data_IF_263176176224
#
_entry.id   IF_263176176224
#
_cell.length_a   1.000
_cell.length_b   1.000
_cell.length_c   1.000
_cell.angle_alpha   90.00
_cell.angle_beta   90.00
_cell.angle_gamma   90.00
#
_symmetry.space_group_name_H-M   'P 1'
#
loop_
_entity.id
_entity.type
_entity.pdbx_description
1 polymer ?
#
# COMPACT_ATOMS: atom_id res chain seq x y z
N UNK A 1 23.50 8.74 3.28
CA UNK A 1 22.15 7.94 4.27
C UNK A 1 22.13 6.72 5.19
N UNK A 2 23.22 5.80 4.58
CA UNK A 2 22.93 4.63 5.32
C UNK A 2 23.74 5.01 6.30
N UNK A 3 24.96 5.55 6.62
CA UNK A 3 25.37 6.28 8.15
C UNK A 3 25.01 6.80 8.81
N UNK A 4 23.86 7.75 8.28
CA UNK A 4 23.23 8.46 9.28
C UNK A 4 22.20 7.36 9.92
N UNK A 5 21.59 6.28 9.15
CA UNK A 5 20.67 5.44 9.73
C UNK A 5 21.41 4.81 11.07
N UNK A 6 22.29 4.06 10.54
CA UNK A 6 23.11 3.39 11.30
C UNK A 6 23.68 4.45 12.29
N UNK A 7 24.09 5.59 12.70
CA UNK A 7 24.44 6.08 13.61
C UNK A 7 23.30 6.81 14.39
N UNK A 8 21.86 6.79 14.06
CA UNK A 8 21.03 7.55 14.90
C UNK A 8 19.58 6.41 15.26
N UNK A 9 19.78 5.25 14.55
CA UNK A 9 18.64 4.31 14.63
C UNK A 9 19.19 3.06 14.70
N UNK A 10 20.69 2.50 15.32
CA UNK A 10 21.17 1.67 15.41
C UNK A 10 20.67 0.84 16.64
N UNK A 11 19.67 1.31 17.60
CA UNK A 11 19.29 0.73 18.95
C UNK A 11 17.99 0.59 18.26
N UNK A 12 17.59 0.75 16.93
CA UNK A 12 16.15 -0.27 16.72
C UNK A 12 16.32 -1.26 15.53
N UNK A 13 17.50 -0.90 15.15
CA UNK A 13 17.65 -1.72 13.80
C UNK A 13 17.70 -3.68 14.52
N UNK A 14 17.50 -4.82 13.65
CA UNK A 14 17.26 -6.30 13.75
C UNK A 14 19.02 -6.75 13.04
N UNK A 15 19.16 -7.79 13.82
CA UNK A 15 20.43 -8.41 13.40
C UNK A 15 20.60 -8.19 11.83
N UNK A 16 19.25 -8.74 11.15
CA UNK A 16 19.21 -8.73 9.64
C UNK A 16 19.32 -7.46 8.37
N UNK A 17 19.06 -6.39 9.57
CA UNK A 17 19.14 -4.68 8.90
C UNK A 17 20.51 -4.79 9.14
N UNK A 18 20.94 -5.17 10.29
CA UNK A 18 22.73 -4.31 10.80
C UNK A 18 23.58 -4.95 10.43
N UNK A 19 23.89 -6.71 9.83
CA UNK A 19 23.87 -7.20 8.88
C UNK A 19 23.73 -7.12 7.49
N UNK A 20 23.08 -6.07 6.69
CA UNK A 20 22.69 -5.98 5.86
C UNK A 20 24.11 -4.78 5.33
N UNK A 21 23.60 -3.85 6.58
CA UNK A 21 24.89 -2.44 6.74
C UNK A 21 25.99 -2.62 6.52
N UNK A 22 26.10 -3.75 7.35
CA UNK A 22 28.04 -4.21 7.17
C UNK A 22 28.09 -5.33 6.15
N UNK A 23 27.53 -5.86 5.51
CA UNK A 23 27.51 -6.16 4.14
C UNK A 23 27.97 -5.62 2.79
N UNK A 24 27.02 -4.59 3.05
CA UNK A 24 26.88 -3.17 2.35
C UNK A 24 28.50 -2.44 1.77
N UNK A 25 28.86 -2.41 3.12
CA UNK A 25 29.87 -1.39 3.47
C UNK A 25 31.32 -2.26 2.95
N UNK A 26 30.90 -3.53 2.76
CA UNK A 26 31.97 -4.53 2.64
C UNK A 26 32.31 -4.65 1.00
N UNK A 27 31.27 -4.24 0.27
CA UNK A 27 31.39 -4.00 -0.87
C UNK A 27 32.54 -2.98 -1.71
N UNK A 28 32.93 -3.54 -2.91
CA UNK A 28 33.33 -2.55 -3.46
C UNK A 28 32.54 -0.70 -3.92
N UNK A 29 33.23 -0.07 -4.38
CA UNK A 29 32.70 1.11 -4.14
C UNK A 29 31.79 1.33 -5.63
N UNK A 30 32.19 0.12 -6.83
CA UNK A 30 31.07 -0.33 -8.20
C UNK A 30 30.73 -0.64 -7.64
N UNK A 31 30.63 -1.50 -6.49
CA UNK A 31 29.27 -2.77 -6.18
C UNK A 31 28.18 -1.43 -5.32
N UNK A 32 28.83 -1.06 -4.84
CA UNK A 32 27.99 0.02 -3.77
C UNK A 32 27.38 1.13 -4.53
N UNK A 33 28.33 1.54 -5.61
CA UNK A 33 27.05 2.40 -6.81
C UNK A 33 26.53 1.61 -7.51
N UNK A 34 26.46 0.48 -8.13
CA UNK A 34 25.56 -0.46 -9.03
C UNK A 34 24.26 -0.46 -8.07
N UNK A 35 24.60 -0.99 -6.88
CA UNK A 35 23.51 -1.53 -5.64
C UNK A 35 22.54 0.00 -5.81
N UNK A 36 22.94 0.77 -5.19
CA UNK A 36 22.18 2.23 -5.37
C UNK A 36 21.61 2.69 -6.54
N UNK A 37 22.02 2.33 -7.69
CA UNK A 37 21.53 2.77 -9.02
C UNK A 37 19.93 1.66 -9.18
N UNK A 38 20.44 0.27 -8.80
CA UNK A 38 19.42 -0.35 -8.95
C UNK A 38 17.92 -0.03 -7.85
N UNK A 39 18.57 0.18 -6.46
CA UNK A 39 17.95 0.40 -5.52
C UNK A 39 16.63 2.07 -5.44
N UNK A 40 17.44 2.42 -6.36
CA UNK A 40 17.10 4.26 -6.69
C UNK A 40 16.16 3.69 -7.91
N UNK A 41 15.38 2.62 -8.60
CA UNK A 41 14.91 2.46 -9.54
C UNK A 41 13.45 1.97 -9.07
N UNK A 42 12.21 2.48 -9.59
CA UNK A 42 11.37 1.73 -9.19
C UNK A 42 11.03 0.08 -9.10
N UNK A 43 11.69 -0.14 -10.11
CA UNK A 43 11.83 -2.04 -10.72
C UNK A 43 12.68 -3.03 -10.01
N UNK A 44 12.65 -3.66 -9.18
CA UNK A 44 13.38 -4.85 -8.64
C UNK A 44 13.84 -5.49 -9.61
N UNK A 45 13.51 -5.93 -11.07
CA UNK A 45 14.39 -6.74 -11.93
C UNK A 45 14.81 -5.73 -13.24
N UNK A 46 16.41 -6.66 -13.38
CA UNK A 46 16.96 -5.76 -14.13
C UNK A 46 17.37 -7.12 -15.48
N UNK A 47 17.71 -6.32 -16.44
CA UNK A 47 18.57 -6.62 -17.54
C UNK A 47 19.53 -6.86 -17.45
N UNK A 48 20.36 -7.67 -17.49
CA UNK A 48 22.69 -7.37 -17.37
C UNK A 48 22.88 -6.72 -18.24
N UNK A 49 22.66 -7.13 -19.26
CA UNK A 49 23.55 -6.50 -20.66
C UNK A 49 23.07 -4.91 -21.46
N UNK A 50 21.78 -4.69 -20.71
CA UNK A 50 21.27 -2.97 -20.90
C UNK A 50 21.82 -2.24 -19.72
N UNK A 51 22.40 -2.44 -19.53
CA UNK A 51 22.95 -1.61 -17.97
C UNK A 51 24.32 -1.20 -18.53
N UNK A 52 24.40 0.18 -18.61
CA UNK A 52 25.20 1.32 -19.07
C UNK A 52 25.32 2.07 -18.52
N UNK A 53 26.74 1.86 -17.68
CA UNK A 53 26.87 3.15 -16.61
C UNK A 53 28.49 3.39 -16.88
N UNK A 54 28.53 4.81 -17.03
CA UNK A 54 30.34 4.66 -17.44
C UNK A 54 31.41 5.33 -16.26
N UNK A 55 30.21 5.06 -15.54
CA UNK A 55 31.40 5.57 -13.92
C UNK A 55 31.67 4.04 -13.25
N UNK A 56 30.88 2.85 -13.88
CA UNK A 56 31.81 1.48 -13.38
C UNK A 56 32.41 0.77 -14.27
N UNK A 57 33.66 0.64 -14.33
CA UNK A 57 34.58 0.08 -14.63
C UNK A 57 34.46 -1.37 -15.18
N UNK A 58 34.04 -2.61 -14.60
CA UNK A 58 34.18 -4.01 -14.99
C UNK A 58 32.75 -3.81 -14.40
N UNK A 59 32.00 -3.99 -15.72
CA UNK A 59 30.40 -4.88 -14.78
C UNK A 59 29.97 -5.94 -14.55
N UNK A 60 31.43 -6.89 -15.48
CA UNK A 60 30.65 -8.13 -15.27
C UNK A 60 31.36 -8.87 -14.05
N UNK A 61 32.49 -7.90 -13.50
CA UNK A 61 33.27 -8.19 -12.31
C UNK A 61 32.08 -8.11 -11.08
N UNK A 62 31.33 -6.37 -11.24
CA UNK A 62 30.59 -6.24 -10.26
C UNK A 62 29.33 -6.87 -9.95
N UNK A 63 28.60 -7.47 -11.16
CA UNK A 63 27.69 -8.05 -11.08
C UNK A 63 27.98 -9.40 -10.72
N UNK A 64 29.34 -9.96 -10.48
CA UNK A 64 29.09 -11.44 -9.75
C UNK A 64 30.07 -11.12 -8.25
N UNK A 65 30.45 -9.85 -8.13
CA UNK A 65 30.61 -9.51 -6.34
C UNK A 65 29.00 -9.55 -6.03
N UNK A 66 28.21 -8.84 -6.54
CA UNK A 66 27.08 -8.47 -6.41
C UNK A 66 26.27 -9.90 -5.82
N UNK A 67 26.39 -11.29 -6.86
CA UNK A 67 25.74 -12.84 -6.81
C UNK A 67 26.27 -12.90 -5.72
N UNK A 68 27.75 -13.11 -5.08
CA UNK A 68 28.05 -14.01 -4.56
C UNK A 68 28.40 -13.07 -2.81
N UNK A 69 27.90 -11.87 -3.18
CA UNK A 69 27.17 -11.22 -1.81
C UNK A 69 26.12 -11.20 -1.27
N UNK A 70 25.20 -11.93 -2.51
CA UNK A 70 23.47 -11.89 -2.52
C UNK A 70 22.72 -10.16 -2.74
N UNK A 71 23.72 -9.41 -3.06
CA UNK A 71 23.11 -8.38 -3.17
C UNK A 71 22.34 -8.25 -4.25
N UNK A 72 22.29 -9.50 -5.41
CA UNK A 72 21.54 -9.58 -6.73
C UNK A 72 21.13 -11.29 -6.63
N UNK A 73 20.36 -12.01 -7.39
CA UNK A 73 19.85 -12.76 -7.39
C UNK A 73 19.17 -13.43 -8.91
N UNK A 74 19.91 -14.39 -9.31
CA UNK A 74 19.31 -14.69 -10.17
C UNK A 74 18.00 -15.50 -10.78
N UNK A 75 17.19 -15.18 -11.86
CA UNK A 75 15.82 -15.89 -11.84
C UNK A 75 15.60 -17.43 -11.22
N UNK A 76 14.94 -17.83 -10.24
CA UNK A 76 14.81 -18.84 -9.22
C UNK A 76 13.33 -19.03 -9.13
N UNK A 77 12.84 -20.01 -8.95
CA UNK A 77 11.40 -20.21 -8.50
C UNK A 77 11.00 -19.48 -7.75
N UNK A 78 11.44 -19.15 -6.86
CA UNK A 78 10.69 -18.00 -5.72
C UNK A 78 10.41 -16.59 -6.11
N UNK A 79 10.64 -16.27 -7.60
CA UNK A 79 10.29 -15.47 -8.26
C UNK A 79 9.02 -15.43 -9.12
N UNK A 80 8.53 -17.16 -9.19
CA UNK A 80 7.44 -17.18 -9.84
C UNK A 80 5.91 -16.07 -10.22
N UNK A 81 5.55 -15.30 -8.70
CA UNK A 81 4.66 -15.02 -8.10
C UNK A 81 4.87 -13.57 -8.72
N UNK A 82 5.99 -12.81 -9.31
CA UNK A 82 6.34 -11.68 -9.84
C UNK A 82 7.29 -11.80 -10.97
N UNK A 83 6.71 -13.04 -11.78
CA UNK A 83 6.89 -13.35 -13.82
C UNK A 83 6.30 -12.57 -14.01
N UNK A 84 5.20 -11.68 -13.87
CA UNK A 84 4.58 -10.67 -14.38
C UNK A 84 5.49 -9.18 -14.82
N UNK A 85 6.32 -8.94 -13.95
CA UNK A 85 7.03 -7.76 -13.45
C UNK A 85 8.50 -8.06 -14.55
N UNK A 86 9.00 -9.44 -14.45
CA UNK A 86 10.19 -9.83 -15.42
C UNK A 86 9.59 -9.78 -16.68
N UNK A 87 8.55 -10.36 -17.07
CA UNK A 87 7.88 -10.63 -18.44
C UNK A 87 7.90 -8.62 -19.06
N UNK A 88 7.51 -7.80 -17.86
CA UNK A 88 7.11 -6.01 -18.07
C UNK A 88 8.54 -5.64 -18.57
N UNK A 89 9.97 -5.84 -18.54
CA UNK A 89 11.66 -5.84 -19.04
C UNK A 89 11.20 -5.87 -20.50
N UNK A 90 10.71 -6.30 -21.11
CA UNK A 90 11.03 -6.82 -22.33
C UNK A 90 9.58 -5.73 -22.95
N UNK A 91 10.09 -5.55 -24.09
CA UNK A 91 9.43 -4.67 -25.10
C UNK A 91 8.69 -6.03 -25.92
N UNK A 92 7.12 -5.42 -26.79
CA UNK A 92 6.13 -6.19 -27.75
C UNK A 92 6.91 -7.15 -28.76
N UNK A 93 7.80 -6.10 -29.70
CA UNK A 93 8.61 -7.13 -30.62
C UNK A 93 9.76 -8.54 -29.83
N UNK A 94 9.73 -7.86 -28.39
CA UNK A 94 10.89 -9.28 -28.00
C UNK A 94 10.29 -9.91 -27.32
N UNK A 95 8.85 -9.81 -26.92
CA UNK A 95 7.93 -10.71 -26.21
C UNK A 95 7.41 -11.86 -27.39
N UNK A 96 7.03 -10.83 -28.52
CA UNK A 96 6.99 -12.31 -29.63
C UNK A 96 7.86 -12.45 -30.15
N UNK A 97 9.80 -12.91 -29.95
CA UNK A 97 10.22 -13.56 -30.53
C UNK A 97 10.59 -14.58 -29.39
N UNK A 98 10.30 -14.30 -28.29
CA UNK A 98 10.34 -15.00 -26.73
C UNK A 98 9.15 -15.89 -27.25
N UNK A 99 7.85 -15.81 -27.25
CA UNK A 99 6.90 -16.47 -28.10
C UNK A 99 7.24 -17.66 -29.34
N UNK A 100 8.08 -16.91 -29.97
CA UNK A 100 8.58 -17.69 -30.99
C UNK A 100 9.68 -18.94 -30.65
N UNK A 101 10.64 -18.99 -29.99
CA UNK A 101 11.06 -19.62 -29.46
C UNK A 101 10.15 -20.62 -28.49
N UNK A 102 9.17 -20.24 -27.94
CA UNK A 102 8.24 -21.34 -26.87
C UNK A 102 7.43 -22.16 -27.74
N UNK A 103 7.30 -21.87 -29.29
CA UNK A 103 6.78 -22.97 -30.34
C UNK A 103 5.33 -23.29 -29.97
N UNK A 104 4.09 -22.27 -30.14
CA UNK A 104 3.36 -22.76 -29.67
C UNK A 104 2.20 -22.92 -30.63
N UNK A 105 0.94 -24.16 -30.21
CA UNK A 105 0.52 -24.21 -31.31
C UNK A 105 -0.19 -23.44 -32.41
N UNK A 106 -0.79 -22.04 -31.61
CA UNK A 106 -0.94 -20.89 -32.75
C UNK A 106 -0.16 -19.97 -31.79
N UNK A 107 0.48 -19.04 -33.11
CA UNK A 107 0.81 -17.94 -32.48
C UNK A 107 0.09 -16.44 -32.49
N UNK A 108 0.00 -16.04 -31.85
CA UNK A 108 -0.59 -14.62 -31.25
C UNK A 108 -0.26 -13.68 -32.11
N UNK A 109 -1.97 -13.42 -33.00
CA UNK A 109 -1.28 -12.10 -33.71
C UNK A 109 -0.52 -11.07 -33.42
N UNK A 110 0.41 -10.66 -34.74
CA UNK A 110 1.38 -9.56 -34.73
C UNK A 110 0.66 -8.05 -34.38
N UNK A 111 -0.02 -8.01 -34.65
CA UNK A 111 -1.44 -6.78 -33.55
C UNK A 111 -1.45 -6.61 -32.42
N UNK A 112 -1.40 -8.10 -31.58
CA UNK A 112 -1.68 -8.02 -30.39
C UNK A 112 -1.39 -7.11 -29.43
N UNK A 113 -1.70 -6.38 -28.45
CA UNK A 113 -1.31 -5.07 -27.67
C UNK A 113 -0.20 -5.92 -26.56
N UNK A 114 0.50 -5.20 -25.70
CA UNK A 114 1.31 -6.01 -25.07
C UNK A 114 0.77 -6.33 -23.77
N UNK A 115 -0.16 -5.52 -23.01
CA UNK A 115 -0.92 -6.43 -21.77
C UNK A 115 -1.53 -7.66 -22.26
N UNK A 116 -2.27 -7.95 -23.63
CA UNK A 116 -3.11 -9.09 -23.84
C UNK A 116 -2.02 -10.20 -23.98
N UNK A 117 -0.72 -9.67 -24.88
CA UNK A 117 0.45 -10.79 -24.89
C UNK A 117 0.99 -11.23 -23.26
N UNK A 118 1.28 -10.37 -23.16
CA UNK A 118 1.87 -10.37 -21.65
C UNK A 118 0.77 -11.54 -20.51
N UNK A 119 -0.25 -11.59 -20.60
CA UNK A 119 -1.55 -12.08 -20.27
C UNK A 119 -1.57 -13.60 -20.71
N UNK A 120 -1.43 -13.57 -22.20
CA UNK A 120 -1.64 -14.61 -22.62
C UNK A 120 -0.76 -15.97 -22.14
N UNK A 121 0.96 -15.16 -22.43
CA UNK A 121 2.04 -15.82 -22.19
C UNK A 121 1.73 -16.63 -20.34
N UNK A 122 1.31 -16.01 -19.30
CA UNK A 122 1.46 -15.93 -18.49
C UNK A 122 0.14 -16.78 -17.82
N UNK A 123 -0.84 -17.14 -18.86
CA UNK A 123 -1.51 -18.13 -19.10
C UNK A 123 -1.63 -19.61 -19.28
N UNK A 124 -0.87 -19.49 -20.05
CA UNK A 124 -0.31 -20.79 -21.32
C UNK A 124 1.13 -21.58 -20.73
N UNK A 125 2.03 -20.38 -20.45
CA UNK A 125 3.01 -21.12 -20.08
C UNK A 125 3.49 -20.98 -18.52
N UNK A 126 4.12 -21.69 -17.84
CA UNK A 126 4.85 -21.74 -16.75
C UNK A 126 6.05 -20.85 -16.22
N UNK A 127 6.16 -21.03 -15.03
CA UNK A 127 7.78 -20.40 -14.93
C UNK A 127 8.59 -20.25 -15.13
N UNK A 128 9.16 -21.78 -15.20
CA UNK A 128 10.58 -22.94 -15.44
C UNK A 128 10.88 -22.28 -17.13
N UNK A 129 9.44 -22.51 -18.01
CA UNK A 129 9.70 -22.26 -19.12
C UNK A 129 9.62 -21.44 -20.04
N UNK A 130 9.23 -20.07 -19.04
CA UNK A 130 9.06 -18.64 -19.44
C UNK A 130 10.47 -18.23 -19.06
N UNK A 131 11.65 -18.50 -18.05
CA UNK A 131 12.44 -18.13 -17.29
C UNK A 131 13.60 -19.07 -18.13
N UNK A 132 13.20 -20.02 -18.95
CA UNK A 132 14.00 -21.03 -19.56
C UNK A 132 14.42 -20.38 -20.45
N UNK A 133 13.57 -19.83 -21.39
CA UNK A 133 13.47 -19.37 -22.93
C UNK A 133 14.08 -17.52 -22.95
N UNK A 134 13.96 -17.04 -21.85
CA UNK A 134 14.36 -15.70 -21.43
C UNK A 134 15.39 -15.35 -21.03
N UNK A 135 16.06 -16.76 -20.43
CA UNK A 135 17.69 -16.41 -19.21
C UNK A 135 18.31 -17.08 -20.94
N UNK A 136 17.92 -17.78 -22.11
CA UNK A 136 18.66 -17.54 -23.05
C UNK A 136 19.00 -16.27 -23.69
N UNK A 137 17.97 -15.74 -23.83
CA UNK A 137 18.34 -14.27 -24.74
C UNK A 137 18.90 -13.08 -24.00
N UNK A 138 18.27 -12.90 -23.01
CA UNK A 138 18.69 -11.51 -21.71
C UNK A 138 18.64 -12.30 -20.36
N UNK A 139 20.08 -12.41 -19.77
CA UNK A 139 20.26 -12.65 -18.30
C UNK A 139 19.69 -11.07 -17.61
N UNK A 140 18.37 -12.36 -16.47
CA UNK A 140 18.19 -11.08 -15.59
C UNK A 140 18.36 -11.02 -14.52
N UNK A 141 18.63 -10.22 -13.40
CA UNK A 141 18.59 -10.35 -12.18
C UNK A 141 17.52 -9.80 -11.29
N UNK A 142 17.19 -10.62 -10.33
CA UNK A 142 16.96 -9.39 -8.79
C UNK A 142 17.26 -8.78 -8.19
N UNK A 143 17.20 -7.76 -7.33
CA UNK A 143 17.91 -7.31 -6.71
C UNK A 143 17.28 -7.79 -5.09
N UNK A 144 18.59 -7.93 -4.75
CA UNK A 144 17.72 -8.23 -2.97
C UNK A 144 17.70 -7.33 -2.10
N UNK A 145 17.39 -7.42 -0.81
CA UNK A 145 17.52 -7.04 0.37
C UNK A 145 16.18 -5.33 0.11
N UNK A 146 15.27 -5.55 -0.84
CA UNK A 146 14.01 -4.86 -0.77
C UNK A 146 12.92 -3.95 0.10
N UNK A 147 13.29 -4.85 1.59
CA UNK A 147 12.79 -4.28 2.69
C UNK A 147 14.00 -3.49 3.91
N UNK A 148 14.84 -3.95 3.68
CA UNK A 148 16.24 -3.30 4.50
C UNK A 148 15.91 -1.64 3.36
N UNK A 149 16.07 -1.62 1.93
CA UNK A 149 16.44 -0.84 1.70
C UNK A 149 15.47 0.24 1.85
N UNK A 150 14.19 -0.13 1.99
CA UNK A 150 12.64 0.48 2.22
C UNK A 150 12.70 0.71 3.45
N UNK A 151 12.77 0.28 4.57
CA UNK A 151 13.39 1.10 5.95
C UNK A 151 14.31 2.06 6.15
N UNK A 152 15.64 1.82 5.26
CA UNK A 152 16.46 2.56 5.95
C UNK A 152 16.58 3.89 4.94
N UNK A 153 15.96 4.19 3.93
CA UNK A 153 14.81 5.48 3.06
C UNK A 153 14.26 5.46 4.08
N UNK A 154 12.64 4.97 4.58
CA UNK A 154 11.84 4.94 5.74
C UNK A 154 11.97 6.24 6.70
N UNK A 155 13.48 5.76 7.80
CA UNK A 155 13.67 6.03 8.66
C UNK A 155 14.73 7.45 8.05
N UNK A 156 15.65 7.43 7.43
CA UNK A 156 15.84 8.55 7.30
C UNK A 156 15.28 9.83 6.52
N UNK A 157 13.93 9.62 5.82
CA UNK A 157 13.21 10.80 5.30
C UNK A 157 12.01 10.44 6.59
N UNK A 158 11.76 9.76 7.30
CA UNK A 158 10.38 9.91 8.35
C UNK A 158 9.49 9.57 7.61
N UNK A 159 9.36 9.63 6.06
CA UNK A 159 7.89 9.26 5.16
C UNK A 159 8.51 8.38 4.16
N UNK A 160 6.94 7.65 3.32
CA UNK A 160 7.18 7.11 2.21
C UNK A 160 7.74 7.59 0.94
N UNK A 161 6.79 9.14 0.71
CA UNK A 161 6.69 9.81 -0.40
C UNK A 161 8.27 10.66 -0.46
N UNK A 162 8.92 10.86 0.12
CA UNK A 162 10.46 11.35 -0.29
C UNK A 162 11.05 10.35 -0.25
N UNK A 163 12.25 10.45 -1.52
CA UNK A 163 13.06 9.94 -2.05
C UNK A 163 14.68 10.46 -2.61
N UNK A 164 15.38 9.76 -3.04
CA UNK A 164 16.78 10.44 -3.44
C UNK A 164 16.96 11.41 -4.16
N UNK A 165 15.63 11.31 -5.07
CA UNK A 165 15.65 12.51 -6.02
C UNK A 165 15.60 14.20 -5.13
N UNK A 166 14.92 13.91 -4.02
CA UNK A 166 15.19 15.18 -3.37
C UNK A 166 16.55 15.58 -3.19
N UNK A 167 17.95 14.77 -2.88
CA UNK A 167 18.91 15.53 -2.97
C UNK A 167 19.52 16.08 -4.39
N UNK A 168 18.99 15.20 -5.94
CA UNK A 168 19.24 15.78 -6.65
C UNK A 168 18.85 17.24 -6.90
N UNK A 169 17.39 17.53 -6.73
CA UNK A 169 16.87 18.86 -6.70
C UNK A 169 17.24 19.77 -6.09
N UNK A 170 18.04 19.56 -5.12
CA UNK A 170 18.89 20.37 -3.98
C UNK A 170 19.82 20.67 -4.95
N UNK A 171 20.82 19.73 -5.67
CA UNK A 171 22.26 20.20 -6.02
C UNK A 171 22.47 20.27 -7.56
N UNK A 172 20.97 20.47 -8.14
CA UNK A 172 20.48 21.32 -9.32
C UNK A 172 20.11 22.56 -9.14
N UNK A 173 20.36 23.12 -7.72
CA UNK A 173 20.53 24.04 -7.68
C UNK A 173 18.37 24.72 -7.41
N UNK A 174 17.54 23.81 -7.69
CA UNK A 174 15.96 24.50 -7.99
C UNK A 174 15.70 24.15 -7.19
N UNK A 175 15.80 23.70 -5.82
CA UNK A 175 15.14 24.43 -4.62
C UNK A 175 16.37 24.06 -3.77
N UNK A 176 16.10 25.38 -2.83
CA UNK A 176 17.14 26.08 -1.71
C UNK A 176 16.33 25.42 -0.43
N UNK A 177 16.17 24.10 -0.16
CA UNK A 177 15.91 23.70 1.50
C UNK A 177 16.61 24.86 2.16
N UNK A 178 15.76 25.29 3.26
CA UNK A 178 16.78 25.57 4.52
C UNK A 178 17.29 25.17 4.88
N UNK A 179 18.63 25.63 5.19
CA UNK A 179 19.85 24.84 5.56
C UNK A 179 19.38 24.54 6.95
N UNK A 180 18.75 23.17 6.85
CA UNK A 180 18.30 22.39 8.46
C UNK A 180 19.68 21.82 9.09
N UNK A 181 20.27 22.08 9.85
CA UNK A 181 21.38 22.04 10.69
C UNK A 181 21.13 20.28 11.10
N UNK A 182 21.93 19.47 11.05
CA UNK A 182 22.07 17.99 10.93
C UNK A 182 21.24 17.85 12.56
N UNK A 183 21.83 18.49 13.34
CA UNK A 183 20.98 18.65 15.02
C UNK A 183 19.81 18.86 14.76
N UNK A 184 18.80 19.04 13.60
CA UNK A 184 17.64 19.26 13.92
C UNK A 184 16.89 18.48 12.62
N UNK A 185 17.65 17.11 12.44
CA UNK A 185 16.96 16.26 11.57
C UNK A 185 17.03 15.62 13.52
N UNK A 186 15.58 15.96 13.53
CA UNK A 186 15.31 15.12 14.80
C UNK A 186 15.09 13.52 14.81
N UNK A 187 15.39 12.52 15.42
CA UNK A 187 15.12 11.21 15.76
C UNK A 187 13.41 11.19 15.76
N UNK A 188 12.93 10.40 14.68
CA UNK A 188 11.79 10.41 14.27
C UNK A 188 11.22 8.90 15.18
N UNK A 189 11.85 8.03 15.28
CA UNK A 189 11.53 6.95 15.90
C UNK A 189 12.24 6.89 17.37
N UNK A 190 11.49 6.75 18.01
CA UNK A 190 12.50 6.21 19.63
C UNK A 190 12.59 4.71 19.70
N UNK A 191 11.36 4.43 19.36
CA UNK A 191 11.48 2.51 19.35
C UNK A 191 11.34 1.81 18.12
N UNK A 192 11.77 0.68 18.13
CA UNK A 192 11.15 -0.12 17.14
C UNK A 192 9.67 -0.26 16.25
N UNK A 193 8.69 -0.25 17.57
CA UNK A 193 7.50 -0.28 17.25
C UNK A 193 7.04 1.17 16.44
N UNK A 194 7.63 2.41 16.63
CA UNK A 194 7.40 3.25 16.41
C UNK A 194 7.52 3.25 14.61
N UNK A 195 8.66 2.86 14.22
CA UNK A 195 9.25 2.90 12.83
C UNK A 195 7.56 1.76 12.55
N UNK A 196 8.01 0.73 13.03
CA UNK A 196 6.72 -0.66 12.06
C UNK A 196 5.51 -0.07 12.48
N UNK A 197 4.87 0.30 12.86
CA UNK A 197 3.96 0.81 12.96
C UNK A 197 3.41 1.67 12.07
N UNK A 198 4.26 3.11 11.81
CA UNK A 198 4.07 3.49 11.67
C UNK A 198 4.24 3.71 9.56
N UNK A 199 5.26 2.93 9.56
CA UNK A 199 5.70 2.42 8.19
C UNK A 199 4.56 1.48 7.66
N UNK A 200 4.01 0.30 9.05
CA UNK A 200 2.64 -0.43 8.01
C UNK A 200 1.56 0.67 8.11
N UNK A 201 1.06 1.34 8.40
CA UNK A 201 -0.04 2.31 8.51
C UNK A 201 0.11 3.07 6.77
N UNK A 202 1.54 3.75 6.31
CA UNK A 202 1.73 4.12 5.32
C UNK A 202 1.89 3.68 4.38
N UNK A 203 2.33 2.04 4.90
CA UNK A 203 1.96 0.59 3.01
C UNK A 203 0.36 0.24 3.21
N UNK A 204 0.23 0.58 4.30
CA UNK A 204 -1.65 0.50 4.37
C UNK A 204 -2.47 1.49 3.21
N UNK A 205 -1.76 2.84 3.18
CA UNK A 205 -2.36 4.07 2.58
C UNK A 205 -1.88 3.81 1.09
N UNK A 206 -0.73 3.33 0.90
CA UNK A 206 -0.26 2.96 -0.50
C UNK A 206 -1.02 2.12 -1.56
N UNK A 207 -1.33 0.89 -0.72
CA UNK A 207 -2.53 -0.59 -0.96
C UNK A 207 -3.47 0.09 -1.24
N UNK A 208 -4.30 0.53 -0.70
CA UNK A 208 -5.22 1.35 -1.04
C UNK A 208 -5.16 2.25 -2.13
N UNK A 209 -4.40 2.95 -2.12
CA UNK A 209 -4.22 4.23 -3.31
C UNK A 209 -4.57 3.00 -5.04
N UNK A 210 -3.66 1.96 -4.58
CA UNK A 210 -3.43 0.97 -5.54
C UNK A 210 -5.43 0.68 -5.79
N UNK A 211 -6.04 -0.58 -4.67
CA UNK A 211 -6.73 -1.65 -4.60
C UNK A 211 -8.15 -0.81 -4.93
N UNK A 212 -8.14 0.73 -4.66
CA UNK A 212 -9.62 1.34 -4.63
C UNK A 212 -10.23 1.24 -6.49
N UNK A 213 -9.26 1.32 -7.18
CA UNK A 213 -9.71 1.64 -8.27
C UNK A 213 -10.13 0.28 -9.31
N UNK A 214 -9.59 -1.15 -8.47
CA UNK A 214 -9.83 -2.20 -9.03
C UNK A 214 -10.72 -3.51 -8.07
N UNK A 215 -10.99 -2.80 -6.89
CA UNK A 215 -11.99 -3.96 -5.94
C UNK A 215 -13.28 -3.06 -5.82
N UNK A 216 -14.22 -4.14 -5.79
CA UNK A 216 -15.27 -3.34 -5.31
C UNK A 216 -15.26 -2.56 -3.99
N UNK A 217 -16.27 -1.80 -3.45
CA UNK A 217 -16.05 -1.23 -2.24
C UNK A 217 -16.30 -1.99 -1.03
N UNK A 218 -17.26 -2.90 -1.47
CA UNK A 218 -17.58 -4.23 0.22
C UNK A 218 -15.99 -4.70 0.35
N UNK A 219 -15.58 -5.01 -0.86
CA UNK A 219 -13.94 -5.72 -0.47
C UNK A 219 -12.74 -4.72 -0.29
N UNK A 220 -13.16 -3.61 0.06
CA UNK A 220 -11.92 -2.75 0.56
C UNK A 220 -12.58 -2.29 1.85
N UNK A 221 -13.40 -2.64 2.23
CA UNK A 221 -14.43 -2.80 3.62
C UNK A 221 -13.84 -3.43 4.13
N UNK A 222 -14.19 -4.92 3.64
CA UNK A 222 -13.48 -6.13 4.45
C UNK A 222 -11.94 -6.00 4.45
N UNK A 223 -11.02 -5.62 3.88
CA UNK A 223 -9.69 -5.67 3.79
C UNK A 223 -9.34 -4.91 4.91
N UNK A 224 -10.18 -3.38 4.62
CA UNK A 224 -9.77 -2.61 5.73
C UNK A 224 -9.71 -3.02 6.94
N UNK A 225 -10.99 -3.86 7.89
CA UNK A 225 -11.53 -4.36 8.77
C UNK A 225 -10.57 -5.05 9.17
N UNK A 226 -9.93 -6.11 8.54
CA UNK A 226 -9.98 -7.58 8.58
C UNK A 226 -8.41 -7.09 9.22
N UNK A 227 -7.62 -6.24 8.50
CA UNK A 227 -6.83 -5.76 8.94
C UNK A 227 -5.91 -4.54 9.92
N UNK A 228 -7.41 -3.88 10.04
CA UNK A 228 -7.24 -3.27 11.60
C UNK A 228 -7.71 -3.91 12.96
N UNK A 229 -8.54 -4.72 12.34
CA UNK A 229 -8.71 -6.17 13.91
C UNK A 229 -7.38 -6.76 14.11
N UNK A 230 -6.95 -7.13 12.81
CA UNK A 230 -5.61 -7.77 13.47
C UNK A 230 -4.30 -6.97 13.55
N UNK A 231 -3.85 -5.91 13.09
CA UNK A 231 -3.05 -4.98 13.67
C UNK A 231 -3.33 -3.04 13.91
N UNK A 232 -4.95 -3.37 13.22
CA UNK A 232 -4.88 -1.76 14.07
C UNK A 232 -4.85 -1.18 15.56
N UNK A 233 -4.49 -2.26 16.29
CA UNK A 233 -5.09 -1.84 17.49
C UNK A 233 -4.11 -1.85 18.36
N UNK A 234 -3.96 -1.18 19.66
CA UNK A 234 -2.47 -0.77 20.18
C UNK A 234 -0.77 -0.33 19.25
N UNK A 235 -1.36 0.24 18.21
CA UNK A 235 -0.34 1.21 17.52
C UNK A 235 0.59 2.07 18.79
N UNK A 236 1.32 2.93 18.11
CA UNK A 236 2.42 3.31 18.86
C UNK A 236 1.89 4.75 18.71
N UNK A 237 2.13 5.74 19.66
CA UNK A 237 1.68 6.78 19.58
C UNK A 237 2.00 8.20 18.44
N UNK A 238 3.28 7.70 17.53
CA UNK A 238 3.83 8.25 17.05
C UNK A 238 3.04 7.86 15.05
N UNK A 239 2.47 6.47 15.31
CA UNK A 239 1.47 5.84 13.95
C UNK A 239 0.16 6.58 14.35
N UNK A 240 -0.63 6.87 15.36
CA UNK A 240 -1.71 7.41 15.79
C UNK A 240 -2.07 8.93 14.70
N UNK A 241 -1.57 9.79 14.50
CA UNK A 241 -2.25 10.81 13.61
C UNK A 241 -2.01 9.98 12.10
N UNK A 242 -1.26 9.19 11.76
CA UNK A 242 -1.05 8.95 10.50
C UNK A 242 -2.04 7.98 10.47
N UNK A 243 -2.21 6.56 11.47
CA UNK A 243 -3.58 5.92 11.44
C UNK A 243 -4.85 7.00 11.41
N UNK A 244 -5.37 7.57 12.28
CA UNK A 244 -6.71 8.28 12.13
C UNK A 244 -6.90 9.56 10.93
N UNK A 245 -6.15 9.62 9.64
CA UNK A 245 -5.77 10.32 8.43
C UNK A 245 -6.04 9.56 8.05
N UNK A 246 -5.49 8.22 8.04
CA UNK A 246 -6.04 6.62 7.25
C UNK A 246 -7.42 6.63 7.30
N UNK A 247 -7.86 6.17 8.40
CA UNK A 247 -9.39 6.06 8.88
C UNK A 247 -10.74 7.07 7.84
N UNK A 248 -10.45 8.63 8.15
CA UNK A 248 -10.69 9.61 7.69
C UNK A 248 -10.51 9.36 6.21
N UNK A 249 -9.52 8.91 5.09
CA UNK A 249 -9.52 8.96 4.00
C UNK A 249 -10.15 7.76 3.57
N UNK A 250 -10.38 6.90 3.81
CA UNK A 250 -10.93 5.36 3.85
C UNK A 250 -12.26 5.40 3.98
N UNK A 251 -13.41 5.98 5.12
CA UNK A 251 -14.54 6.51 5.33
C UNK A 251 -15.27 7.24 4.14
N UNK A 252 -14.15 8.33 3.96
CA UNK A 252 -14.64 9.48 3.23
C UNK A 252 -14.62 8.80 1.58
N UNK A 253 -14.05 7.78 1.66
CA UNK A 253 -14.25 7.34 0.33
C UNK A 253 -15.51 5.93 0.10
N UNK A 254 -15.91 5.23 0.92
CA UNK A 254 -16.41 4.37 1.34
C UNK A 254 -18.47 5.37 0.84
N UNK A 255 -18.17 6.39 1.90
CA UNK A 255 -19.10 7.14 1.52
C UNK A 255 -19.23 7.62 0.47
N UNK A 256 -18.22 8.28 -0.25
CA UNK A 256 -18.79 8.74 -1.54
C UNK A 256 -19.07 7.66 -2.65
N UNK A 257 -18.83 6.55 -2.15
CA UNK A 257 -18.96 5.05 -3.15
C UNK A 257 -20.71 4.53 -2.47
N UNK A 258 -21.20 5.32 -1.82
CA UNK A 258 -22.73 5.28 -0.97
C UNK A 258 -22.41 3.91 -0.11
N UNK A 259 -21.65 3.42 0.17
CA UNK A 259 -21.66 2.55 1.37
C UNK A 259 -21.66 3.50 2.61
N UNK A 260 -23.29 3.61 3.22
CA UNK A 260 -23.29 4.83 4.62
C UNK A 260 -23.01 3.64 5.79
N UNK A 261 -23.94 2.80 5.89
CA UNK A 261 -23.37 1.91 7.23
C UNK A 261 -21.69 1.70 7.65
N UNK A 262 -21.42 0.99 6.71
CA UNK A 262 -19.76 0.71 6.42
C UNK A 262 -18.63 1.98 6.71
N UNK A 263 -19.57 3.09 5.87
CA UNK A 263 -18.39 4.60 6.10
C UNK A 263 -18.56 4.95 7.99
N UNK A 264 -20.08 4.85 8.36
CA UNK A 264 -20.28 4.62 9.61
C UNK A 264 -19.09 3.80 10.51
N UNK A 265 -19.07 2.92 10.55
CA UNK A 265 -18.10 1.70 11.19
C UNK A 265 -16.89 2.36 11.61
N UNK A 266 -16.11 2.70 10.10
CA UNK A 266 -15.12 2.82 10.03
C UNK A 266 -14.55 4.49 10.32
N UNK A 267 -15.35 5.80 10.56
CA UNK A 267 -15.59 6.45 11.08
C UNK A 267 -15.86 6.40 12.86
N UNK A 268 -16.38 5.83 13.23
CA UNK A 268 -16.43 5.55 14.78
C UNK A 268 -15.10 4.66 15.51
N UNK A 269 -13.75 4.61 14.29
CA UNK A 269 -12.20 4.11 14.78
C UNK A 269 -11.54 5.14 14.91
N UNK A 270 -11.78 6.86 15.00
CA UNK A 270 -11.12 7.72 15.28
C UNK A 270 -12.43 8.95 15.30
N UNK A 271 -11.93 9.34 16.87
CA UNK A 271 -12.63 11.00 17.56
C UNK A 271 -12.12 11.96 16.73
N UNK A 272 -10.83 12.28 15.74
CA UNK A 272 -10.56 13.09 15.54
C UNK A 272 -11.29 13.72 14.03
N UNK A 273 -11.12 15.21 14.29
CA UNK A 273 -11.93 15.84 13.02
C UNK A 273 -11.79 15.59 11.76
N UNK A 274 -12.74 15.44 10.68
CA UNK A 274 -14.12 15.40 10.83
C UNK A 274 -15.28 14.46 11.19
N UNK A 275 -14.33 13.37 11.85
CA UNK A 275 -15.28 12.19 11.56
C UNK A 275 -16.49 11.87 12.49
N UNK A 276 -16.18 12.74 14.03
CA UNK A 276 -17.64 12.68 14.56
C UNK A 276 -18.97 13.69 13.94
N UNK A 277 -18.52 14.76 13.20
CA UNK A 277 -19.51 15.60 12.30
C UNK A 277 -19.78 14.36 11.46
N UNK A 278 -18.99 13.93 10.79
CA UNK A 278 -19.11 12.65 9.32
C UNK A 278 -20.46 11.91 10.22
N UNK A 279 -20.23 11.45 11.48
CA UNK A 279 -20.81 10.47 11.95
C UNK A 279 -21.82 11.34 12.44
N UNK A 280 -22.38 12.43 12.76
CA UNK A 280 -23.85 12.65 12.75
C UNK A 280 -24.31 13.00 11.65
N UNK A 281 -24.05 12.92 10.39
CA UNK A 281 -24.18 13.03 9.61
C UNK A 281 -25.17 12.04 8.65
N UNK A 282 -24.26 10.87 8.85
CA UNK A 282 -24.38 9.14 8.21
C UNK A 282 -25.55 8.63 8.93
N UNK A 283 -25.70 8.61 10.26
CA UNK A 283 -26.48 8.01 11.14
C UNK A 283 -28.35 9.25 10.72
N UNK A 284 -28.18 10.40 10.66
CA UNK A 284 -29.12 11.00 10.20
C UNK A 284 -29.81 10.66 8.74
N UNK A 285 -28.49 10.06 8.03
CA UNK A 285 -29.15 9.46 6.74
C UNK A 285 -29.69 8.53 6.42
N UNK A 286 -29.09 7.55 7.34
CA UNK A 286 -29.63 6.02 7.89
C UNK A 286 -31.03 5.62 8.68
N UNK A 287 -31.63 7.24 9.15
CA UNK A 287 -32.86 7.09 9.63
C UNK A 287 -32.78 6.82 11.36
N UNK A 288 -31.32 6.66 12.24
CA UNK A 288 -30.91 6.76 13.18
C UNK A 288 -30.57 8.01 14.10
N UNK A 289 -31.92 8.44 13.43
CA UNK A 289 -32.47 10.10 14.38
C UNK A 289 -31.54 10.54 16.08
N UNK A 290 -32.01 9.51 16.72
CA UNK A 290 -31.81 9.59 18.11
C UNK A 290 -30.25 9.48 18.55
N UNK A 291 -29.75 8.67 17.85
CA UNK A 291 -28.27 8.46 18.03
C UNK A 291 -27.57 9.77 17.20
N UNK A 292 -28.07 10.07 16.38
CA UNK A 292 -27.72 11.32 15.75
C UNK A 292 -27.54 12.57 16.84
N UNK A 293 -28.50 12.48 17.11
CA UNK A 293 -28.99 13.56 18.12
C UNK A 293 -28.30 13.61 19.62
N UNK A 294 -27.91 12.40 20.01
CA UNK A 294 -27.30 12.05 20.96
C UNK A 294 -25.53 12.49 20.91
N UNK A 295 -25.14 12.52 19.44
CA UNK A 295 -23.31 12.61 19.37
C UNK A 295 -23.65 14.25 19.15
N UNK A 296 -24.51 14.93 18.25
CA UNK A 296 -24.21 16.34 18.81
C UNK A 296 -24.60 16.72 20.26
N UNK A 297 -25.06 16.69 21.25
CA UNK A 297 -25.08 16.46 22.34
C UNK A 297 -23.78 16.28 23.03
N UNK A 298 -23.10 15.16 22.36
CA UNK A 298 -21.44 15.21 23.15
C UNK A 298 -20.58 15.87 22.23
N UNK A 299 -20.78 16.45 21.16
CA UNK A 299 -19.76 17.15 20.56
C UNK A 299 -20.19 18.69 20.73
N UNK A 300 -21.65 19.29 21.56
CA UNK A 300 -21.82 20.26 21.93
C UNK A 300 -20.97 20.42 23.42
N UNK A 301 -21.00 19.37 24.23
CA UNK A 301 -20.38 19.54 25.56
C UNK A 301 -18.77 19.36 25.10
N UNK A 302 -18.25 18.96 24.52
CA UNK A 302 -16.74 18.88 24.23
C UNK A 302 -16.31 19.12 22.67
N UNK A 303 -16.38 19.59 22.24
CA UNK A 303 -15.84 20.40 20.56
C UNK A 303 -14.36 19.79 20.86
N UNK A 304 -14.09 19.12 19.98
CA UNK A 304 -12.62 19.31 19.62
C UNK A 304 -11.90 20.46 19.12
N UNK A 305 -12.59 21.44 18.40
CA UNK A 305 -12.59 22.55 17.57
C UNK A 305 -13.73 23.55 17.31
N UNK A 306 -14.14 24.50 16.68
CA UNK A 306 -14.72 25.74 16.23
C UNK A 306 -16.03 25.21 15.46
N UNK A 307 -15.50 24.18 14.47
CA UNK A 307 -15.94 24.03 13.33
C UNK A 307 -17.32 23.00 14.08
N UNK A 308 -16.63 21.87 14.80
CA UNK A 308 -17.28 21.21 15.16
C UNK A 308 -18.66 22.11 16.23
N UNK A 309 -18.16 22.51 16.97
CA UNK A 309 -18.83 23.37 18.19
C UNK A 309 -19.96 23.68 17.23
N UNK A 310 -20.13 24.80 15.91
CA UNK A 310 -21.28 25.27 15.36
C UNK A 310 -22.17 24.21 14.31
N UNK A 311 -21.43 23.41 13.98
CA UNK A 311 -21.54 22.55 13.55
C UNK A 311 -22.91 21.33 14.48
N UNK A 312 -22.29 21.12 15.66
CA UNK A 312 -23.43 20.19 16.55
C UNK A 312 -24.92 20.97 16.92
N UNK A 313 -24.47 22.39 17.45
CA UNK A 313 -25.68 22.85 17.81
C UNK A 313 -26.61 23.18 16.30
N UNK A 314 -25.73 24.06 15.42
CA UNK A 314 -27.09 24.00 13.97
C UNK A 314 -27.34 22.77 13.41
N UNK A 315 -26.79 21.66 13.38
CA UNK A 315 -27.55 20.47 12.95
C UNK A 315 -28.45 20.04 13.41
N UNK A 316 -27.84 19.74 15.11
CA UNK A 316 -28.84 19.49 16.11
C UNK A 316 -30.81 20.03 16.26
N UNK A 317 -30.66 21.55 15.89
CA UNK A 317 -31.52 22.37 15.72
C UNK A 317 -32.36 21.98 14.30
N UNK A 318 -31.60 21.41 13.43
CA UNK A 318 -32.06 21.36 12.04
C UNK A 318 -32.59 19.69 12.47
N UNK A 319 -32.27 19.12 12.64
CA UNK A 319 -32.82 17.65 13.15
C UNK A 319 -34.40 17.88 13.98
N UNK A 320 -34.42 18.27 14.80
CA UNK A 320 -35.22 19.21 15.59
C UNK A 320 -36.37 19.78 15.06
N UNK A 321 -35.83 20.76 14.55
CA UNK A 321 -37.08 21.33 13.46
C UNK A 321 -37.83 20.48 12.81
N UNK A 322 -36.81 19.31 12.27
CA UNK A 322 -37.28 18.74 10.96
C UNK A 322 -38.61 17.72 11.74
N UNK A 323 -38.50 17.23 13.33
CA UNK A 323 -39.61 16.80 14.04
C UNK A 323 -40.58 17.16 14.41
N UNK A 324 -40.76 18.49 14.07
CA UNK A 324 -41.71 19.53 14.73
C UNK A 324 -42.88 19.07 13.34
N UNK A 325 -44.32 19.39 13.92
CA UNK A 325 -45.83 18.87 13.69
C UNK A 325 -46.13 19.22 12.05
N UNK A 326 -45.53 17.92 11.51
CA UNK A 326 -46.36 17.64 9.97
C UNK A 326 -46.27 16.27 9.76
N UNK A 327 -46.18 15.27 10.40
CA UNK A 327 -46.60 14.24 10.35
C UNK A 327 -48.28 13.92 11.12
N UNK A 328 -48.86 15.10 10.46
CA UNK A 328 -50.38 14.06 10.98
C UNK A 328 -51.34 13.66 9.53
N UNK A 329 -50.71 13.02 8.67
CA UNK A 329 -52.12 12.38 7.45
C UNK A 329 -51.83 11.15 7.84
N UNK A 330 -53.10 10.92 8.76
CA UNK A 330 -53.88 9.45 9.02
C UNK A 330 -53.85 9.12 7.04
N UNK A 331 -53.87 7.91 7.12
CA UNK A 331 -54.07 6.78 6.15
C UNK A 331 -54.37 5.53 7.08
N UNK A 332 -55.49 5.10 6.86
CA UNK A 332 -55.44 3.02 7.41
C UNK A 332 -55.85 2.45 6.88
N UNK A 333 -54.53 1.26 6.36
CA UNK A 333 -55.04 -0.14 6.46
C UNK A 333 -54.12 -0.30 4.90
N UNK A 334 -53.36 -1.05 5.49
CA UNK A 334 -53.45 -2.97 4.70
C UNK A 334 -52.67 -3.60 5.46
N UNK A 335 -53.26 -4.96 5.06
CA UNK A 335 -53.64 -5.88 6.04
C UNK A 335 -51.81 -6.71 6.70
N UNK A 336 -51.93 -7.13 7.97
CA UNK A 336 -50.96 -8.44 8.46
C UNK A 336 -51.47 -9.93 7.30
N UNK A 337 -49.94 -10.60 6.91
CA UNK A 337 -49.54 -12.06 6.18
C UNK A 337 -48.40 -12.02 7.14
N UNK A 338 -48.46 -12.87 8.31
CA UNK A 338 -47.74 -13.84 8.86
C UNK A 338 -47.42 -15.04 7.89
N UNK A 339 -46.80 -15.58 6.56
CA UNK A 339 -46.71 -16.76 6.15
C UNK A 339 -45.66 -17.52 7.05
N UNK A 340 -45.41 -18.57 7.80
CA UNK A 340 -44.49 -19.44 8.79
C UNK A 340 -44.30 -20.61 7.76
N UNK A 341 -42.72 -20.84 7.78
CA UNK A 341 -41.85 -22.11 7.19
C UNK A 341 -42.59 -22.63 5.93
N UNK A 342 -41.31 -23.26 5.20
CA UNK A 342 -40.75 -23.34 3.84
C UNK A 342 -38.76 -23.48 4.31
N UNK A 343 -38.14 -24.50 5.08
CA UNK A 343 -37.20 -24.85 4.76
C UNK A 343 -36.43 -25.31 4.03
N UNK A 344 -35.73 -25.54 3.04
CA UNK A 344 -35.01 -26.19 1.92
C UNK A 344 -33.49 -26.04 2.18
N UNK A 345 -32.75 -26.60 2.38
CA UNK A 345 -31.18 -26.83 2.51
C UNK A 345 -31.54 -27.59 0.94
N UNK A 346 -29.82 -26.41 -0.12
CA UNK A 346 -29.56 -26.71 -0.97
C UNK A 346 -27.78 -25.98 -1.01
N UNK A 347 -27.45 -27.23 -0.23
CA UNK A 347 -25.79 -27.52 -0.49
C UNK A 347 -25.22 -27.44 -1.41
N UNK A 348 -24.15 -26.69 -1.99
CA UNK A 348 -23.54 -26.70 -3.06
C UNK A 348 -22.24 -25.79 -2.16
N UNK A 349 -20.84 -26.90 -3.24
CA UNK A 349 -19.96 -26.88 -2.25
C UNK A 349 -18.87 -26.15 -3.22
N UNK A 350 -17.75 -25.94 -2.62
CA UNK A 350 -16.53 -25.37 -2.79
C UNK A 350 -15.84 -24.06 -2.30
N UNK A 351 -15.16 -24.59 -1.44
CA UNK A 351 -14.42 -23.06 -0.77
C UNK A 351 -13.28 -22.47 -1.50
N UNK A 352 -13.41 -21.35 -1.99
CA UNK A 352 -11.97 -20.56 -2.30
C UNK A 352 -11.04 -19.93 -1.70
N UNK A 353 -9.94 -20.74 -1.15
CA UNK A 353 -9.28 -20.00 0.01
C UNK A 353 -8.79 -18.67 -0.84
N UNK A 354 -8.83 -17.54 -0.06
CA UNK A 354 -8.54 -16.43 -0.49
C UNK A 354 -6.88 -15.99 0.17
N UNK A 355 -5.97 -17.33 -0.61
CA UNK A 355 -4.57 -16.87 -0.11
C UNK A 355 -3.92 -16.54 -1.36
N UNK A 356 -3.93 -14.88 -1.62
CA UNK A 356 -3.05 -14.31 -2.28
C UNK A 356 -3.51 -13.24 -2.45
N UNK A 357 -2.62 -11.85 -1.57
CA UNK A 357 -2.54 -10.71 -1.84
C UNK A 357 -1.60 -9.79 -0.82
N UNK A 358 -0.86 -10.70 0.11
CA UNK A 358 0.20 -9.99 0.89
C UNK A 358 1.90 -10.65 0.42
N UNK A 359 2.80 -9.72 -0.14
CA UNK A 359 4.49 -9.98 -0.01
C UNK A 359 4.16 -10.03 1.62
N UNK A 360 4.91 -11.28 2.29
CA UNK A 360 4.95 -11.83 3.33
C UNK A 360 6.06 -11.06 4.16
N UNK A 361 5.66 -10.01 4.71
CA UNK A 361 6.65 -9.12 5.89
C UNK A 361 5.91 -10.21 6.95
N UNK A 362 7.24 -11.15 7.25
CA UNK A 362 7.03 -12.07 8.52
C UNK A 362 8.43 -11.36 9.33
N UNK A 363 7.44 -10.72 10.30
CA UNK A 363 8.07 -10.07 11.85
C UNK A 363 8.38 -11.46 12.57
#
# INVERSE_FOLDING_TARGET
MLAFVRKRYAHILHEPELEFLDNYESLSEDAQCLFIRFSNRRKSFFRTNSLSYSEIGDMPAVLTELLERNFIETLCEAHESRLAEVIDLFTKPELLEITRLLEPEIMPSKSIKKPDLVRWLLYEYDFAVLCGVIGQMEPVVKVSFEAEVMLMKFLFFGNRYADMTEFVVRDLGHVRFQSFDEQYLSIQFDTRKDADDTLMVSLMKETFDVIKHDLPPEEIYDWFMNWHTASGTGLSHKALPSFNSFILKVSAWLERKKMLSQALTIYQLTNDAPARERRVRLLYNLGEIDEALALCEEIAESPQNADERFFSLDFYEKIKNKKGPDRQTDDPGFESRRGHRGADFLSVPGGIRCDRLLPGAGL
#
